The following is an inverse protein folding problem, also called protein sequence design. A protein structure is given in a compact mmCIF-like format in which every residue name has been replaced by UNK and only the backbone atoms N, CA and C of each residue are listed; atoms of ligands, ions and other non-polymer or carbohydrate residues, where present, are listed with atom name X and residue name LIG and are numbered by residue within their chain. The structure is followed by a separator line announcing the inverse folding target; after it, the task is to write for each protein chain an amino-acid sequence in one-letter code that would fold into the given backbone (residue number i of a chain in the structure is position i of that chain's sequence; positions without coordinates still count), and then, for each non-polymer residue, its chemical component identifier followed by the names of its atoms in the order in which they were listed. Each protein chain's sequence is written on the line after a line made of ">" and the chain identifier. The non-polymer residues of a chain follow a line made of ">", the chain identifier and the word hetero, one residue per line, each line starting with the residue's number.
data_IF_482385055279
#
_entry.id   IF_482385055279
#
_cell.length_a   1.000
_cell.length_b   1.000
_cell.length_c   1.000
_cell.angle_alpha   90.00
_cell.angle_beta   90.00
_cell.angle_gamma   90.00
#
_symmetry.space_group_name_H-M   'P 1'
#
loop_
_entity.id
_entity.type
_entity.pdbx_description
1 polymer ?
#
# COMPACT_ATOMS: atom_id res chain seq x y z
N UNK A 1 25.45 2.39 9.09
CA UNK A 1 25.19 1.34 8.20
C UNK A 1 23.71 1.61 8.54
N UNK A 2 22.69 1.32 8.48
CA UNK A 2 20.78 1.12 8.74
C UNK A 2 20.93 -0.16 9.53
N UNK A 3 20.30 -0.75 10.20
CA UNK A 3 19.56 -1.81 10.90
C UNK A 3 18.59 -2.57 9.44
N UNK A 4 19.39 -3.97 9.41
CA UNK A 4 18.80 -4.80 8.00
C UNK A 4 17.68 -5.05 9.50
N UNK A 5 16.29 -5.55 8.40
CA UNK A 5 15.65 -5.87 8.99
C UNK A 5 14.76 -6.83 8.62
N UNK A 6 14.45 -7.68 9.30
CA UNK A 6 14.49 -9.31 9.12
C UNK A 6 13.37 -9.78 7.93
N UNK A 7 13.05 -10.24 7.28
CA UNK A 7 11.83 -10.61 6.96
C UNK A 7 10.78 -11.45 8.22
N UNK A 8 10.93 -11.64 8.60
CA UNK A 8 9.97 -12.01 10.15
C UNK A 8 9.58 -11.24 10.97
N UNK A 9 10.30 -9.45 10.73
CA UNK A 9 9.57 -8.69 11.67
C UNK A 9 8.49 -8.15 10.16
N UNK A 10 8.72 -7.73 9.17
CA UNK A 10 7.94 -7.83 8.11
C UNK A 10 6.71 -8.44 7.83
N UNK A 11 7.10 -9.33 8.51
CA UNK A 11 5.83 -10.67 8.27
C UNK A 11 4.83 -10.19 9.67
N UNK A 12 6.01 -9.51 10.73
CA UNK A 12 4.76 -9.55 11.99
C UNK A 12 4.06 -8.52 11.74
N UNK A 13 4.94 -6.95 11.51
CA UNK A 13 4.24 -5.59 10.86
C UNK A 13 3.00 -6.03 9.80
N UNK A 14 3.14 -7.13 8.97
CA UNK A 14 1.95 -6.89 8.15
C UNK A 14 0.95 -7.59 9.12
N UNK A 15 1.12 -8.72 9.47
CA UNK A 15 -0.18 -9.04 10.35
C UNK A 15 -0.74 -8.39 11.42
N UNK A 16 0.13 -7.49 12.16
CA UNK A 16 -0.08 -6.60 13.33
C UNK A 16 -2.15 -6.00 12.85
N UNK A 17 -2.69 -6.05 14.17
CA UNK A 17 -4.04 -5.04 13.86
C UNK A 17 -3.45 -4.07 13.95
N UNK A 18 -4.29 -2.98 13.00
CA UNK A 18 -3.90 -1.73 12.32
C UNK A 18 -5.48 -0.48 12.63
N UNK A 19 -4.93 0.20 13.42
CA UNK A 19 -6.49 1.18 13.05
C UNK A 19 -5.52 2.42 12.60
N UNK A 20 -6.34 3.33 11.84
CA UNK A 20 -5.90 4.95 11.54
C UNK A 20 -6.09 6.05 13.15
N UNK A 21 -4.86 6.37 13.01
CA UNK A 21 -4.80 7.54 14.11
C UNK A 21 -4.10 9.08 13.72
N UNK A 22 -4.90 9.69 14.25
CA UNK A 22 -5.07 11.26 14.21
C UNK A 22 -5.94 11.82 13.10
N UNK A 23 -7.03 11.48 13.28
CA UNK A 23 -8.18 11.45 11.89
C UNK A 23 -9.37 11.67 12.66
N UNK A 24 -10.54 12.38 12.38
CA UNK A 24 -12.04 12.11 12.74
C UNK A 24 -12.20 10.96 11.94
N UNK A 25 -13.31 10.16 12.58
CA UNK A 25 -13.77 9.06 12.61
C UNK A 25 -15.15 9.12 12.67
N UNK A 26 -16.02 8.75 11.23
CA UNK A 26 -17.24 8.54 11.71
C UNK A 26 -18.09 7.28 12.60
N UNK A 27 -18.00 7.25 13.62
CA UNK A 27 -18.64 6.40 14.41
C UNK A 27 -17.28 5.98 14.81
N UNK A 28 -15.92 6.18 15.15
CA UNK A 28 -15.07 5.46 15.05
C UNK A 28 -14.46 4.38 14.69
N UNK A 29 -14.99 4.37 13.45
CA UNK A 29 -14.53 3.04 12.44
C UNK A 29 -14.58 3.84 10.89
N UNK A 30 -15.07 4.69 10.60
CA UNK A 30 -15.10 5.09 9.26
C UNK A 30 -14.46 6.12 8.38
N UNK A 31 -13.47 6.32 7.65
CA UNK A 31 -12.84 7.43 7.29
C UNK A 31 -13.19 7.65 5.81
N UNK A 32 -14.23 8.52 5.82
CA UNK A 32 -14.52 9.13 4.12
C UNK A 32 -13.27 10.05 3.49
N UNK A 33 -13.24 9.70 2.28
CA UNK A 33 -11.96 10.55 1.49
C UNK A 33 -12.74 10.84 0.29
N UNK A 34 -12.34 11.73 -0.71
CA UNK A 34 -12.80 12.04 -1.63
C UNK A 34 -11.77 12.61 -2.49
N UNK A 35 -11.63 12.13 -3.32
CA UNK A 35 -10.74 11.95 -4.48
C UNK A 35 -10.94 12.61 -5.78
N UNK A 36 -11.97 13.55 -6.06
CA UNK A 36 -12.14 14.96 -6.89
C UNK A 36 -11.44 15.91 -6.07
N UNK A 37 -11.07 16.04 -5.30
CA UNK A 37 -10.32 17.53 -4.70
C UNK A 37 -8.77 17.48 -4.47
N UNK A 38 -8.58 15.63 -4.24
CA UNK A 38 -6.87 15.70 -3.76
C UNK A 38 -6.87 14.67 -4.84
N UNK A 39 -4.92 13.84 -5.06
CA UNK A 39 -5.04 12.88 -5.56
C UNK A 39 -4.14 12.21 -4.68
N UNK A 40 -4.11 12.22 -3.28
CA UNK A 40 -3.54 11.59 -2.64
C UNK A 40 -3.94 11.36 -1.31
N UNK A 41 -3.93 10.51 -0.42
CA UNK A 41 -4.59 10.14 0.98
C UNK A 41 -3.21 9.98 1.78
N UNK A 42 -2.81 10.25 2.85
CA UNK A 42 -2.00 9.94 3.20
C UNK A 42 -2.25 10.19 5.12
N UNK A 43 -2.39 8.90 5.76
CA UNK A 43 -2.81 8.41 6.79
C UNK A 43 -1.32 8.00 7.86
N UNK A 44 -1.72 8.05 9.07
CA UNK A 44 -0.97 6.90 10.16
C UNK A 44 -1.79 6.25 10.69
N UNK A 45 -0.93 5.11 11.16
CA UNK A 45 -1.93 4.25 11.70
C UNK A 45 -0.75 3.53 12.66
N UNK A 46 -1.57 2.94 14.38
CA UNK A 46 -1.39 2.24 15.34
C UNK A 46 -1.56 1.17 15.26
N UNK A 47 -0.78 0.78 15.96
CA UNK A 47 -1.37 -0.97 16.82
C UNK A 47 -1.62 -0.78 17.83
N UNK A 48 -2.50 -1.75 18.25
CA UNK A 48 -2.94 -1.54 20.02
C UNK A 48 -2.18 -2.76 20.96
N UNK A 49 -1.35 -3.38 20.13
CA UNK A 49 -0.77 -4.58 20.65
C UNK A 49 0.99 -3.54 20.83
N UNK A 50 1.53 -3.28 20.01
CA UNK A 50 2.71 -2.42 20.02
C UNK A 50 2.96 -0.69 19.54
N UNK A 51 3.74 -0.61 20.42
CA UNK A 51 3.87 1.16 20.21
C UNK A 51 4.77 1.26 18.86
N UNK A 52 4.03 1.06 17.52
CA UNK A 52 4.73 1.17 16.03
C UNK A 52 3.42 2.14 15.84
N UNK A 53 4.46 3.06 14.80
CA UNK A 53 3.59 3.72 13.97
C UNK A 53 3.86 3.47 12.11
N UNK A 54 2.65 3.49 11.48
CA UNK A 54 2.75 3.02 10.00
C UNK A 54 1.98 3.82 9.49
N UNK A 55 2.73 4.78 8.27
CA UNK A 55 2.37 5.61 7.05
C UNK A 55 1.74 4.44 6.36
N UNK A 56 0.48 5.25 6.07
CA UNK A 56 -0.27 4.32 4.65
C UNK A 56 -0.85 5.59 4.05
N UNK A 57 -0.39 4.76 2.44
CA UNK A 57 -0.48 6.08 1.48
C UNK A 57 -1.15 5.65 0.33
N UNK A 58 -2.46 6.09 0.32
CA UNK A 58 -2.55 6.02 -1.36
C UNK A 58 -2.36 7.51 -2.35
N UNK A 59 -2.33 7.11 -3.26
CA UNK A 59 -2.30 8.17 -4.55
C UNK A 59 -3.06 7.54 -5.96
N UNK A 60 -3.55 8.39 -6.44
CA UNK A 60 -4.08 8.01 -7.80
C UNK A 60 -4.33 9.06 -8.58
N UNK A 61 -3.58 9.25 -9.72
CA UNK A 61 -2.96 9.77 -10.69
C UNK A 61 -3.70 8.90 -12.01
N UNK A 62 -4.85 9.85 -12.41
CA UNK A 62 -5.72 9.26 -13.94
C UNK A 62 -4.60 9.13 -14.89
N UNK A 63 -3.72 9.63 -15.34
CA UNK A 63 -2.93 9.53 -16.28
C UNK A 63 -1.63 8.40 -15.96
N UNK A 64 -1.18 8.37 -14.82
CA UNK A 64 0.14 7.84 -14.31
C UNK A 64 -0.34 6.76 -12.89
N UNK A 65 -1.97 6.41 -13.37
CA UNK A 65 -2.06 5.45 -12.33
C UNK A 65 -2.40 5.29 -10.85
N UNK A 66 -2.36 4.62 -9.95
CA UNK A 66 -2.40 3.98 -8.67
C UNK A 66 -1.89 3.57 -7.96
N UNK A 67 -1.39 3.80 -6.63
CA UNK A 67 -0.36 3.50 -6.11
C UNK A 67 -0.77 3.38 -4.59
N UNK A 68 0.00 2.53 -3.32
CA UNK A 68 -1.05 1.89 -2.57
C UNK A 68 -0.43 1.48 -1.59
N UNK A 69 0.34 1.94 -0.60
CA UNK A 69 1.57 1.55 0.38
C UNK A 69 1.55 1.88 1.74
N UNK A 70 2.18 0.99 2.18
CA UNK A 70 2.70 0.73 3.78
C UNK A 70 3.79 1.15 4.30
N UNK A 71 4.27 2.07 4.81
CA UNK A 71 5.67 2.12 5.39
C UNK A 71 5.21 1.58 7.13
N UNK A 72 6.61 1.29 7.95
CA UNK A 72 6.95 1.29 9.03
C UNK A 72 7.86 2.56 9.23
N UNK A 73 7.28 3.28 10.23
CA UNK A 73 7.69 4.75 10.79
C UNK A 73 8.26 4.41 12.33
N UNK A 74 10.16 4.22 12.43
CA UNK A 74 10.47 4.55 14.04
C UNK A 74 11.81 5.74 13.51
N UNK A 75 11.61 6.46 14.53
CA UNK A 75 12.85 7.23 15.14
C UNK A 75 13.17 8.34 13.39
N UNK A 76 12.04 8.51 12.65
CA UNK A 76 12.20 9.40 11.63
C UNK A 76 12.56 8.10 10.00
N UNK A 77 13.57 6.93 10.44
CA UNK A 77 13.75 6.04 9.48
C UNK A 77 12.33 5.39 9.06
N UNK A 78 12.24 5.06 7.77
CA UNK A 78 11.08 4.73 6.67
C UNK A 78 10.98 3.50 5.96
N UNK A 79 10.62 2.42 6.63
CA UNK A 79 10.61 0.75 5.84
C UNK A 79 9.51 0.48 4.73
N UNK A 80 10.23 0.30 3.73
CA UNK A 80 8.85 -0.37 2.93
C UNK A 80 8.35 -1.26 3.43
N UNK A 81 7.09 -1.65 3.71
CA UNK A 81 6.62 -3.28 4.09
C UNK A 81 5.90 -2.92 2.56
N UNK A 82 5.12 -2.78 2.29
CA UNK A 82 4.60 -3.11 0.90
C UNK A 82 4.06 -1.89 0.20
N UNK A 83 4.28 -2.14 -1.22
CA UNK A 83 3.51 -1.17 -2.36
C UNK A 83 2.93 -1.90 -3.36
N UNK A 84 1.74 -1.37 -3.69
CA UNK A 84 1.10 -2.01 -5.08
C UNK A 84 1.34 -0.69 -6.09
N UNK A 85 1.72 -1.19 -7.13
CA UNK A 85 1.67 0.25 -8.24
C UNK A 85 0.67 -0.65 -9.68
N UNK A 86 -0.36 0.18 -9.78
CA UNK A 86 -1.62 -0.08 -10.94
C UNK A 86 -0.36 0.72 -11.81
N UNK A 87 -0.76 -0.17 -13.36
CA UNK A 87 -0.63 0.38 -14.27
C UNK A 87 0.84 1.02 -14.68
N UNK A 88 1.80 0.24 -13.58
CA UNK A 88 3.10 0.91 -13.12
C UNK A 88 4.08 0.14 -14.24
N UNK A 89 5.32 0.33 -14.40
CA UNK A 89 6.51 -0.31 -14.91
C UNK A 89 7.71 0.10 -13.71
N UNK A 90 8.28 -1.36 -13.74
CA UNK A 90 9.64 -1.25 -13.17
C UNK A 90 10.66 -2.79 -13.59
N UNK A 91 11.86 -2.03 -13.03
CA UNK A 91 12.88 -3.14 -13.61
C UNK A 91 13.48 -3.70 -12.28
N UNK A 92 13.60 -5.11 -12.37
CA UNK A 92 13.88 -5.82 -11.04
C UNK A 92 15.66 -5.62 -11.03
N UNK A 93 16.15 -5.50 -10.48
CA UNK A 93 17.77 -5.75 -10.09
C UNK A 93 18.16 -7.50 -10.52
N UNK A 94 19.33 -7.15 -10.73
CA UNK A 94 19.96 -8.88 -10.82
C UNK A 94 19.59 -9.72 -9.77
N UNK A 95 19.81 -10.75 -9.77
CA UNK A 95 19.57 -11.89 -8.68
C UNK A 95 20.70 -11.58 -7.91
N UNK A 96 20.60 -11.67 -6.71
CA UNK A 96 21.99 -11.90 -5.60
C UNK A 96 21.49 -13.09 -4.81
N UNK A 97 22.50 -14.01 -4.02
CA UNK A 97 21.80 -14.84 -3.23
C UNK A 97 21.34 -14.63 -1.73
N UNK A 98 21.24 -13.49 -1.47
CA UNK A 98 20.65 -12.71 -0.61
C UNK A 98 19.40 -12.64 -0.68
N UNK A 99 18.37 -12.80 -1.68
CA UNK A 99 17.30 -12.95 -2.38
C UNK A 99 16.34 -13.90 -2.09
N UNK A 100 15.06 -13.74 -1.91
CA UNK A 100 14.36 -15.13 -1.86
C UNK A 100 14.53 -15.64 -3.41
N UNK A 101 14.02 -16.87 -3.15
CA UNK A 101 14.43 -17.62 -4.75
C UNK A 101 13.37 -17.69 -5.76
N UNK A 102 11.89 -17.15 -4.91
CA UNK A 102 10.96 -17.05 -5.78
C UNK A 102 11.30 -15.81 -6.54
N UNK A 103 11.95 -14.36 -6.53
CA UNK A 103 12.16 -13.64 -7.22
C UNK A 103 13.37 -13.84 -8.37
N UNK A 104 13.84 -14.87 -8.02
CA UNK A 104 15.04 -15.32 -9.72
C UNK A 104 14.71 -15.43 -10.83
N UNK A 105 13.10 -15.79 -10.82
CA UNK A 105 12.38 -15.88 -12.07
C UNK A 105 11.93 -14.49 -12.85
N UNK A 106 12.08 -13.25 -11.80
CA UNK A 106 11.79 -12.03 -12.26
C UNK A 106 13.12 -11.27 -12.25
N UNK A 107 14.01 -11.79 -11.95
CA UNK A 107 15.44 -11.09 -12.00
C UNK A 107 15.97 -10.54 -12.94
N UNK A 108 16.49 -8.92 -13.36
CA UNK A 108 16.84 -8.51 -14.68
C UNK A 108 15.89 -8.25 -15.45
N UNK A 109 14.49 -8.06 -14.88
CA UNK A 109 13.43 -8.17 -15.82
C UNK A 109 12.59 -7.03 -15.67
N UNK A 110 11.75 -6.53 -16.78
CA UNK A 110 10.99 -5.51 -17.39
C UNK A 110 10.15 -5.93 -16.66
N UNK A 111 9.30 -5.50 -15.52
CA UNK A 111 7.73 -5.56 -15.25
C UNK A 111 6.63 -4.57 -15.88
N UNK A 112 6.39 -4.44 -17.22
CA UNK A 112 5.17 -3.67 -17.89
C UNK A 112 3.78 -3.72 -17.35
N UNK A 113 3.49 -4.46 -16.17
CA UNK A 113 1.78 -4.48 -15.72
C UNK A 113 2.17 -4.09 -14.41
N UNK A 114 1.08 -3.90 -13.89
CA UNK A 114 0.92 -4.04 -12.14
C UNK A 114 1.36 -4.62 -11.86
N UNK A 115 2.08 -4.59 -10.51
CA UNK A 115 3.33 -5.44 -9.55
C UNK A 115 2.80 -4.71 -7.92
N UNK A 116 3.06 -5.60 -7.38
CA UNK A 116 3.53 -5.92 -5.57
C UNK A 116 5.14 -5.55 -5.64
N UNK A 117 5.31 -4.26 -4.87
CA UNK A 117 6.84 -4.29 -3.94
C UNK A 117 6.27 -5.07 -2.78
N UNK A 118 7.33 -5.93 -2.16
CA UNK A 118 7.60 -6.52 -1.13
C UNK A 118 8.78 -6.18 -0.34
N UNK A 119 9.32 -5.89 0.67
CA UNK A 119 10.47 -6.01 1.55
C UNK A 119 11.34 -7.06 1.33
N UNK A 120 12.07 -6.95 0.66
CA UNK A 120 13.63 -7.84 0.43
C UNK A 120 15.02 -7.20 1.48
N UNK A 121 15.01 -8.20 2.35
CA UNK A 121 16.15 -8.29 3.65
C UNK A 121 17.56 -7.59 2.78
N UNK A 122 18.00 -6.35 3.36
CA UNK A 122 19.24 -5.78 2.88
C UNK A 122 19.01 -5.00 1.28
N UNK A 123 17.64 -4.83 0.68
CA UNK A 123 17.18 -4.56 -0.57
C UNK A 123 16.29 -3.53 -0.41
N UNK A 124 15.31 -3.60 0.34
CA UNK A 124 14.18 -2.36 0.44
C UNK A 124 13.11 -3.10 0.33
N UNK A 125 12.26 -1.93 -0.97
CA UNK A 125 11.19 -2.02 -1.79
C UNK A 125 11.72 -2.42 -3.32
N UNK A 126 13.17 -2.49 -3.50
CA UNK A 126 13.40 -2.62 -5.26
C UNK A 126 13.23 -3.40 -6.12
N UNK A 127 12.91 -4.83 -5.23
CA UNK A 127 12.01 -5.90 -6.05
C UNK A 127 10.62 -5.80 -5.99
N UNK A 128 10.02 -6.17 -6.93
CA UNK A 128 8.73 -6.23 -7.86
C UNK A 128 8.09 -7.80 -8.25
N UNK A 129 7.00 -8.04 -7.85
CA UNK A 129 6.40 -9.27 -8.48
C UNK A 129 5.32 -8.99 -9.54
N UNK A 130 4.72 -9.44 -10.32
CA UNK A 130 3.61 -9.14 -11.33
C UNK A 130 2.68 -9.25 -10.33
N UNK A 131 1.69 -8.77 -10.67
CA UNK A 131 0.33 -8.82 -10.22
C UNK A 131 -0.75 -10.39 -10.27
N UNK A 132 0.05 -10.17 -11.63
CA UNK A 132 -0.54 -11.82 -12.14
C UNK A 132 -0.22 -13.10 -11.82
N UNK A 133 0.92 -12.68 -11.24
CA UNK A 133 1.79 -14.11 -10.70
C UNK A 133 1.70 -14.14 -8.76
N UNK A 134 1.44 -12.92 -8.61
CA UNK A 134 1.06 -12.94 -6.80
C UNK A 134 -0.20 -13.78 -6.43
N UNK A 135 -0.43 -13.77 -5.16
CA UNK A 135 -1.76 -13.82 -4.42
C UNK A 135 -2.62 -12.72 -3.87
N UNK A 136 -1.87 -11.38 -4.36
CA UNK A 136 -3.08 -10.13 -3.82
C UNK A 136 -4.13 -10.20 -4.99
N UNK A 137 -5.09 -10.02 -4.56
CA UNK A 137 -6.91 -10.49 -5.63
C UNK A 137 -6.78 -9.54 -6.42
N UNK A 138 -6.18 -7.92 -6.57
CA UNK A 138 -6.90 -7.08 -7.58
C UNK A 138 -6.04 -6.98 -8.46
N UNK A 139 -6.15 -7.96 -9.29
CA UNK A 139 -4.70 -7.62 -10.39
C UNK A 139 -4.88 -6.54 -11.26
N UNK A 140 -5.43 -5.63 -11.41
CA UNK A 140 -5.67 -4.48 -12.86
C UNK A 140 -6.54 -3.16 -11.88
N UNK A 141 -6.35 -1.89 -12.51
CA UNK A 141 -7.72 -0.92 -12.34
C UNK A 141 -7.64 -0.40 -13.71
N UNK A 142 -8.86 -0.80 -14.64
CA UNK A 142 -8.92 0.46 -15.63
C UNK A 142 -9.90 1.54 -15.72
N UNK A 143 -9.85 1.75 -16.58
CA UNK A 143 -10.26 3.01 -16.76
C UNK A 143 -12.00 3.42 -17.24
N UNK A 144 -12.28 1.90 -17.68
CA UNK A 144 -13.60 2.11 -17.58
C UNK A 144 -14.75 1.72 -16.30
N UNK A 145 -14.42 1.24 -15.38
CA UNK A 145 -14.41 1.54 -13.85
C UNK A 145 -13.78 2.28 -12.54
N UNK A 146 -12.48 3.22 -13.24
CA UNK A 146 -12.20 3.35 -12.23
C UNK A 146 -12.36 3.47 -10.89
N UNK A 147 -13.79 3.98 -10.71
CA UNK A 147 -14.51 4.48 -9.28
C UNK A 147 -14.16 3.05 -8.36
N UNK A 148 -15.06 1.74 -9.04
CA UNK A 148 -15.25 0.65 -8.58
C UNK A 148 -14.17 -0.57 -8.01
N UNK A 149 -12.97 -0.27 -9.32
CA UNK A 149 -12.04 -0.91 -9.25
C UNK A 149 -10.89 -0.78 -8.38
N UNK A 150 -10.97 1.13 -8.32
CA UNK A 150 -9.71 1.61 -6.87
C UNK A 150 -10.41 1.31 -6.00
N UNK A 151 -11.66 1.54 -5.35
CA UNK A 151 -11.63 1.42 -4.31
C UNK A 151 -11.86 -0.42 -3.42
N UNK A 152 -12.57 -1.12 -4.62
CA UNK A 152 -11.87 -2.53 -4.74
C UNK A 152 -10.01 -2.69 -4.17
N UNK A 153 -9.51 -2.19 -5.20
CA UNK A 153 -8.10 -2.32 -4.62
C UNK A 153 -7.65 -1.94 -3.63
N UNK A 154 -7.97 -0.26 -2.81
CA UNK A 154 -7.83 -0.13 -1.60
C UNK A 154 -8.46 -1.15 -0.57
N UNK A 155 -9.51 -1.33 -0.68
CA UNK A 155 -9.97 -2.89 0.09
C UNK A 155 -9.59 -3.92 0.56
N UNK A 156 -8.88 -4.44 -0.70
CA UNK A 156 -8.49 -5.55 -0.91
C UNK A 156 -7.07 -5.26 -0.43
N UNK A 157 -6.47 -4.01 -0.42
CA UNK A 157 -5.11 -3.75 0.06
C UNK A 157 -5.42 -3.48 1.55
N UNK A 158 -6.23 -2.77 2.51
CA UNK A 158 -6.25 -2.83 3.73
C UNK A 158 -6.95 -3.84 4.10
N UNK A 159 -7.45 -4.79 3.63
CA UNK A 159 -7.36 -6.57 4.64
C UNK A 159 -5.66 -7.09 4.33
N UNK A 160 -5.34 -7.00 3.17
CA UNK A 160 -3.42 -7.00 3.09
C UNK A 160 -3.03 -7.00 4.35
N UNK A 161 -3.06 -6.09 4.77
CA UNK A 161 -2.30 -4.85 5.60
C UNK A 161 -2.96 -5.03 7.34
N UNK A 162 -4.43 -6.01 7.52
CA UNK A 162 -5.04 -5.91 8.48
C UNK A 162 -5.46 -4.72 9.21
N UNK A 163 -5.78 -3.41 8.39
CA UNK A 163 -6.65 -2.42 8.41
C UNK A 163 -7.90 -3.09 9.14
N UNK A 164 -8.46 -2.16 10.58
CA UNK A 164 -9.25 -2.19 10.82
C UNK A 164 -10.63 -1.58 10.47
N UNK A 165 -10.24 -0.05 10.22
CA UNK A 165 -11.07 0.62 9.71
C UNK A 165 -11.67 1.00 8.22
N UNK A 166 -12.64 1.05 8.45
CA UNK A 166 -13.40 1.30 6.50
C UNK A 166 -12.76 2.89 6.30
N UNK A 167 -12.47 2.51 5.06
CA UNK A 167 -12.09 3.78 3.92
C UNK A 167 -13.05 3.77 3.11
N UNK A 168 -13.63 4.51 2.76
CA UNK A 168 -14.82 4.60 2.00
C UNK A 168 -14.48 6.17 0.69
N UNK A 169 -14.04 5.43 -0.04
CA UNK A 169 -13.63 6.55 -1.37
C UNK A 169 -15.04 7.35 -2.10
N UNK A 170 -14.78 8.42 -1.95
CA UNK A 170 -15.88 9.22 -3.16
C UNK A 170 -15.05 10.17 -4.16
N UNK A 171 -15.85 10.21 -5.51
CA UNK A 171 -15.19 10.85 -6.32
C UNK A 171 -16.35 11.77 -7.18
N UNK A 172 -16.85 12.48 -6.50
CA UNK A 172 -17.90 13.73 -6.44
C UNK A 172 -17.42 14.88 -6.11
N UNK A 173 -16.81 15.99 -6.97
CA UNK A 173 -16.45 17.30 -6.53
C UNK A 173 -17.24 18.05 -5.67
N UNK A 174 -18.85 17.97 -5.47
CA UNK A 174 -19.84 18.48 -4.84
C UNK A 174 -19.98 18.11 -3.46
N UNK A 175 -19.59 17.04 -2.52
CA UNK A 175 -19.24 16.61 -1.65
C UNK A 175 -18.26 17.49 -0.31
N UNK A 176 -18.91 18.44 0.42
CA UNK A 176 -18.21 18.70 1.06
C UNK A 176 -18.32 18.29 2.35
N UNK A 177 -17.13 17.74 3.46
CA UNK A 177 -17.16 17.03 4.70
C UNK A 177 -17.05 18.06 5.95
N UNK A 178 -17.08 19.25 5.68
CA UNK A 178 -17.29 20.26 6.89
C UNK A 178 -19.09 20.49 7.15
N UNK A 179 -19.84 18.94 7.10
CA UNK A 179 -21.19 18.86 6.86
C UNK A 179 -21.34 17.17 7.84
N UNK A 180 -19.95 16.73 8.11
CA UNK A 180 -20.29 15.28 8.45
C UNK A 180 -20.02 15.43 10.04
N UNK A 181 -21.25 15.50 10.67
CA UNK A 181 -21.10 16.44 12.27
C UNK A 181 -20.98 14.35 12.67
#
# INVERSE_FOLDING_TARGET
>A
MGKVIQKSEIDKWLNLEKHISGKKLINGKKLIFNFSKENALQLKLSSNEVDFTFEYKITLNTLAGCKISMHHQENKHYTPIVRIDYNGRHRNPPYKDNVPMYFKEFSDMWINESHIHIYVEGHGSNWAIPLSKSDFLIKSIDNTNINSNFASAVQAFNEYINLKNEIELIRDPTVYFDELD
#
